data_IF_823300734352
#
_entry.id   IF_823300734352
#
_cell.length_a   1.000
_cell.length_b   1.000
_cell.length_c   1.000
_cell.angle_alpha   90.00
_cell.angle_beta   90.00
_cell.angle_gamma   90.00
#
_symmetry.space_group_name_H-M   'P 1'
#
loop_
_entity.id
_entity.type
_entity.pdbx_description
1 polymer ?
#
# COMPACT_ATOMS: atom_id res chain seq x y z
N UNK A 1 50.73 27.47 14.46
CA UNK A 1 49.29 27.66 13.91
C UNK A 1 48.92 26.92 12.23
N UNK A 2 49.40 25.52 12.42
CA UNK A 2 49.05 24.73 11.59
C UNK A 2 48.67 22.92 11.81
N UNK A 3 47.67 23.19 12.84
CA UNK A 3 47.19 21.83 13.80
C UNK A 3 45.44 21.88 13.92
N UNK A 4 44.82 22.84 13.80
CA UNK A 4 43.57 22.94 14.09
C UNK A 4 42.93 22.98 13.02
N UNK A 5 43.05 23.31 11.22
CA UNK A 5 42.38 23.04 9.93
C UNK A 5 42.67 22.01 9.66
N UNK A 6 43.38 20.86 10.13
CA UNK A 6 43.27 19.43 9.39
C UNK A 6 42.13 18.91 10.62
N UNK A 7 41.31 18.78 11.31
CA UNK A 7 40.32 18.36 12.17
C UNK A 7 39.10 18.86 11.62
N UNK A 8 38.68 19.80 11.12
CA UNK A 8 37.60 20.76 10.54
C UNK A 8 37.21 20.16 9.39
N UNK A 9 38.24 19.69 8.25
CA UNK A 9 37.65 18.72 7.32
C UNK A 9 37.68 17.54 7.22
N UNK A 10 37.93 16.76 8.21
CA UNK A 10 37.82 15.12 8.44
C UNK A 10 36.09 15.45 8.96
N UNK A 11 35.89 16.85 9.88
CA UNK A 11 34.34 16.99 10.32
C UNK A 11 33.35 17.26 8.90
N UNK A 12 34.47 17.82 7.96
CA UNK A 12 33.08 17.82 7.25
C UNK A 12 32.95 16.65 5.89
N UNK A 13 33.48 16.00 6.46
CA UNK A 13 33.88 14.71 5.25
C UNK A 13 32.82 13.74 5.51
N UNK A 14 32.59 13.62 7.29
CA UNK A 14 31.61 12.48 7.78
C UNK A 14 30.44 13.18 7.85
N UNK A 15 30.19 14.94 7.47
CA UNK A 15 28.61 14.87 7.26
C UNK A 15 28.26 14.64 6.33
N UNK A 16 28.96 13.89 4.96
CA UNK A 16 28.77 13.61 3.57
C UNK A 16 27.77 12.54 3.33
N UNK A 17 27.63 11.39 4.26
CA UNK A 17 27.47 10.32 3.47
C UNK A 17 25.80 9.86 4.46
N UNK A 18 25.02 10.77 4.99
CA UNK A 18 23.90 10.57 5.03
C UNK A 18 23.17 10.55 3.42
N UNK A 19 23.51 9.42 2.27
CA UNK A 19 22.65 9.09 1.54
C UNK A 19 21.01 9.22 1.48
N UNK A 20 20.89 9.92 1.94
CA UNK A 20 19.40 10.47 1.40
C UNK A 20 19.08 10.44 -0.26
N UNK A 21 18.91 9.32 -0.75
CA UNK A 21 18.89 9.13 -1.91
C UNK A 21 17.20 8.51 -2.13
N UNK A 22 16.26 8.54 -0.98
CA UNK A 22 15.41 7.56 -1.40
C UNK A 22 14.07 9.04 -1.26
N UNK A 23 14.25 9.92 -1.03
CA UNK A 23 13.80 11.44 -0.95
C UNK A 23 13.25 11.41 -2.90
N UNK A 24 12.52 11.26 -3.80
CA UNK A 24 11.32 12.12 -4.26
C UNK A 24 10.77 10.68 -5.27
N UNK A 25 10.85 9.75 -5.21
CA UNK A 25 9.25 8.57 -6.16
C UNK A 25 8.22 8.60 -5.66
N UNK A 26 7.86 9.35 -4.26
CA UNK A 26 6.77 9.22 -3.80
C UNK A 26 6.64 10.19 -2.64
N UNK A 27 5.15 10.54 -2.27
CA UNK A 27 4.84 11.59 -1.34
C UNK A 27 3.68 11.77 -0.98
N UNK A 28 3.72 11.85 0.10
CA UNK A 28 1.48 11.57 0.75
C UNK A 28 1.47 13.49 0.99
N UNK A 29 0.85 14.57 0.89
CA UNK A 29 1.04 15.74 0.61
C UNK A 29 -1.13 15.65 1.50
N UNK A 30 -0.93 15.80 2.48
CA UNK A 30 -1.98 15.71 3.30
C UNK A 30 -2.70 14.22 3.18
N UNK A 31 -3.94 14.84 2.59
CA UNK A 31 -5.03 13.54 1.68
C UNK A 31 -4.63 12.98 0.29
N UNK A 32 -3.34 13.22 -0.08
CA UNK A 32 -2.65 13.41 -1.38
C UNK A 32 -1.76 12.31 -1.95
N UNK A 33 -1.76 11.04 -2.13
CA UNK A 33 -0.71 10.19 -2.55
C UNK A 33 -0.23 11.00 -4.10
N UNK A 34 0.92 11.46 -4.03
CA UNK A 34 1.74 11.57 -5.58
C UNK A 34 2.94 10.50 -5.54
N UNK A 35 3.09 9.75 -6.91
CA UNK A 35 4.13 8.98 -7.75
C UNK A 35 4.80 9.91 -8.32
N UNK A 36 6.08 9.64 -8.54
CA UNK A 36 6.52 10.35 -9.67
C UNK A 36 7.20 9.74 -10.69
N UNK A 37 7.03 7.89 -10.40
CA UNK A 37 7.21 6.94 -11.33
C UNK A 37 6.85 5.79 -10.30
N UNK A 38 5.93 5.05 -11.33
CA UNK A 38 5.19 5.83 -12.19
C UNK A 38 4.21 7.53 -12.05
N UNK A 39 4.17 8.05 -13.17
CA UNK A 39 3.75 9.40 -12.30
C UNK A 39 2.05 9.56 -12.72
N UNK A 40 1.75 9.17 -11.21
CA UNK A 40 0.16 9.27 -11.10
C UNK A 40 -0.15 9.75 -9.69
N UNK A 41 -1.23 10.30 -9.60
CA UNK A 41 -1.74 10.88 -7.89
C UNK A 41 -3.23 10.27 -7.46
N UNK A 42 -3.47 10.16 -6.57
CA UNK A 42 -4.61 9.59 -6.00
C UNK A 42 -4.71 10.18 -4.47
N UNK A 43 -6.33 10.24 -4.60
CA UNK A 43 -6.60 11.27 -3.37
C UNK A 43 -6.61 9.45 -2.07
N UNK A 44 -6.57 9.85 -0.99
CA UNK A 44 -6.49 9.15 0.30
C UNK A 44 -7.73 9.59 1.35
N UNK A 45 -8.43 8.27 1.86
CA UNK A 45 -9.62 8.62 3.15
C UNK A 45 -8.91 9.46 4.18
N UNK A 46 -7.43 9.05 4.63
CA UNK A 46 -6.77 9.90 5.74
C UNK A 46 -5.28 10.39 5.42
N UNK A 47 -4.67 10.89 6.36
CA UNK A 47 -3.47 11.15 6.04
C UNK A 47 -2.62 9.85 6.98
N UNK A 48 -1.44 9.39 6.36
CA UNK A 48 -0.41 8.33 6.67
C UNK A 48 0.48 8.53 6.38
N UNK A 49 1.38 8.15 7.46
CA UNK A 49 2.34 7.82 7.86
C UNK A 49 3.44 6.65 7.11
N UNK A 50 4.51 7.20 6.15
CA UNK A 50 5.27 6.30 5.57
C UNK A 50 6.34 5.19 7.01
N UNK A 51 6.24 4.02 7.50
CA UNK A 51 6.85 3.39 8.26
C UNK A 51 7.97 2.57 7.90
N UNK A 52 7.95 2.17 6.73
CA UNK A 52 9.01 0.91 6.11
C UNK A 52 8.71 1.39 4.75
N UNK A 53 10.13 1.17 3.83
CA UNK A 53 10.12 0.87 2.74
C UNK A 53 11.71 0.07 2.20
N UNK A 54 11.20 -0.56 1.25
CA UNK A 54 12.28 -1.51 0.93
C UNK A 54 12.01 -2.18 -0.98
N UNK A 55 13.33 -2.66 -1.27
CA UNK A 55 13.17 -2.95 -2.86
C UNK A 55 13.79 -4.28 -3.14
N UNK A 56 13.31 -5.26 -3.86
CA UNK A 56 13.86 -6.77 -4.14
C UNK A 56 14.03 -6.66 -5.49
N UNK A 57 14.71 -7.21 -6.15
CA UNK A 57 14.57 -7.52 -7.55
C UNK A 57 14.08 -8.87 -7.75
N UNK A 58 13.32 -8.95 -8.93
CA UNK A 58 12.70 -10.33 -9.69
C UNK A 58 13.24 -10.64 -10.65
N UNK A 59 14.48 -11.63 -10.78
CA UNK A 59 14.97 -11.69 -12.34
C UNK A 59 14.37 -12.19 -13.58
N UNK A 60 13.47 -13.24 -12.69
CA UNK A 60 12.76 -13.92 -13.83
C UNK A 60 11.62 -13.19 -14.45
N UNK A 61 10.93 -11.67 -14.40
CA UNK A 61 10.31 -10.85 -14.65
C UNK A 61 10.62 -9.88 -15.43
N UNK A 62 12.28 -9.65 -15.53
CA UNK A 62 12.98 -8.61 -15.33
C UNK A 62 12.94 -7.21 -14.96
N UNK A 63 12.29 -7.11 -13.59
CA UNK A 63 11.66 -6.26 -12.40
C UNK A 63 12.44 -5.90 -11.63
N UNK A 64 12.27 -5.05 -10.79
CA UNK A 64 12.30 -4.45 -9.65
C UNK A 64 11.59 -4.08 -9.13
N UNK A 65 10.76 -4.47 -7.86
CA UNK A 65 10.03 -3.83 -6.75
C UNK A 65 10.38 -3.32 -5.99
N UNK A 66 9.90 -1.97 -6.04
CA UNK A 66 9.62 -1.40 -4.25
C UNK A 66 8.26 -1.15 -3.76
N UNK A 67 8.38 -1.18 -2.78
CA UNK A 67 7.36 -1.36 -1.56
C UNK A 67 7.44 -0.37 -0.42
N UNK A 68 6.39 -0.05 -0.42
CA UNK A 68 6.26 0.97 0.80
C UNK A 68 5.03 1.04 1.77
N UNK A 69 5.05 0.98 2.93
CA UNK A 69 4.33 0.66 4.05
C UNK A 69 3.85 2.25 4.76
N UNK A 70 2.54 2.12 4.93
CA UNK A 70 2.03 3.33 5.29
C UNK A 70 0.96 3.40 6.38
N UNK A 71 0.89 3.81 7.54
CA UNK A 71 -0.41 3.21 8.31
C UNK A 71 -0.90 4.70 8.81
N UNK A 72 -2.04 4.38 9.48
CA UNK A 72 -2.72 5.24 10.12
C UNK A 72 -2.95 4.84 11.56
N UNK A 73 -2.30 5.01 12.80
CA UNK A 73 -2.15 4.53 13.97
C UNK A 73 -2.97 5.36 14.87
N UNK A 74 -3.38 4.27 16.12
CA UNK A 74 -4.30 5.20 17.13
C UNK A 74 -4.34 4.61 18.47
N UNK A 75 -3.68 4.75 19.40
CA UNK A 75 -3.19 4.20 20.13
C UNK A 75 -2.49 3.11 20.53
N UNK A 76 -1.24 3.33 19.28
CA UNK A 76 -0.18 2.22 19.02
C UNK A 76 -0.61 1.00 18.56
N UNK A 77 -1.99 1.40 17.94
CA UNK A 77 -2.55 -0.25 17.12
C UNK A 77 -2.84 1.04 15.67
N UNK A 78 -2.61 -0.22 14.49
CA UNK A 78 -3.20 -0.38 13.04
C UNK A 78 -4.69 0.41 12.90
N UNK A 79 -4.60 1.50 12.67
CA UNK A 79 -6.07 1.48 12.29
C UNK A 79 -6.47 1.70 10.89
N UNK A 80 -5.74 2.18 10.07
CA UNK A 80 -5.48 1.93 8.76
C UNK A 80 -4.29 1.50 7.73
N UNK A 81 -3.75 0.35 6.72
CA UNK A 81 -2.74 0.31 6.52
C UNK A 81 -2.75 0.65 5.09
N UNK A 82 -1.76 1.28 4.56
CA UNK A 82 -1.88 1.36 2.93
C UNK A 82 -0.62 0.92 2.32
N UNK A 83 -0.58 -0.30 1.68
CA UNK A 83 0.70 -0.37 0.85
C UNK A 83 0.67 -0.23 -0.66
N UNK A 84 1.61 0.09 -1.00
CA UNK A 84 2.27 0.52 -2.45
C UNK A 84 3.30 -0.34 -2.89
N UNK A 85 3.22 -1.46 -3.99
CA UNK A 85 3.99 -2.02 -4.70
C UNK A 85 4.33 -1.27 -6.14
N UNK A 86 5.35 -0.90 -6.43
CA UNK A 86 5.87 -0.61 -7.58
C UNK A 86 6.81 -1.28 -8.93
N UNK A 87 6.25 -2.28 -9.09
CA UNK A 87 7.73 -2.94 -10.18
C UNK A 87 7.74 -2.08 -11.47
N UNK A 88 9.09 -1.97 -11.44
CA UNK A 88 9.69 -1.28 -12.96
C UNK A 88 10.25 -2.27 -13.35
N UNK A 89 10.30 -2.14 -14.20
CA UNK A 89 10.71 -2.91 -16.23
C UNK A 89 12.31 -2.29 -15.54
N UNK A 90 13.19 -3.73 -15.64
CA UNK A 90 14.69 -3.46 -15.44
C UNK A 90 15.29 -3.70 -17.16
N UNK A 91 15.28 -4.33 -17.55
CA UNK A 91 15.11 -4.79 -19.01
C UNK A 91 14.09 -4.08 -20.10
N UNK A 92 14.87 -2.89 -20.65
CA UNK A 92 13.83 -2.22 -22.05
C UNK A 92 13.66 -3.44 -23.07
N UNK A 93 14.50 -4.30 -23.64
CA UNK A 93 13.98 -5.25 -24.12
C UNK A 93 13.12 -6.64 -23.78
N UNK A 94 13.06 -6.61 -22.32
CA UNK A 94 12.04 -7.33 -22.67
C UNK A 94 10.35 -7.10 -22.74
N UNK A 95 9.48 -7.80 -22.80
CA UNK A 95 8.53 -7.87 -22.90
C UNK A 95 7.26 -6.94 -22.04
N UNK A 96 6.30 -6.18 -22.64
CA UNK A 96 5.67 -5.10 -21.59
C UNK A 96 4.73 -6.06 -20.35
N UNK A 97 5.64 -5.49 -19.27
CA UNK A 97 4.56 -5.89 -17.93
C UNK A 97 3.41 -5.75 -17.94
N UNK A 98 3.15 -7.49 -17.53
CA UNK A 98 1.55 -8.09 -17.38
C UNK A 98 1.34 -8.19 -15.83
N UNK A 99 0.25 -7.95 -15.56
CA UNK A 99 -0.58 -7.95 -14.15
C UNK A 99 -1.15 -9.32 -14.42
N UNK A 100 -1.27 -10.16 -13.19
CA UNK A 100 -1.84 -11.13 -12.93
C UNK A 100 -3.32 -10.70 -12.48
N UNK A 101 -4.40 -11.22 -12.52
CA UNK A 101 -5.78 -10.49 -12.61
C UNK A 101 -6.22 -10.92 -10.86
N UNK A 102 -6.61 -9.71 -9.86
CA UNK A 102 -6.47 -9.65 -8.62
C UNK A 102 -7.39 -10.78 -8.08
N UNK A 103 -6.93 -11.49 -7.01
CA UNK A 103 -7.77 -12.77 -6.76
C UNK A 103 -7.54 -12.50 -5.02
N UNK A 104 -9.16 -12.84 -4.87
CA UNK A 104 -9.29 -12.69 -3.17
C UNK A 104 -8.62 -13.63 -2.62
N UNK A 105 -8.17 -13.61 -1.67
CA UNK A 105 -7.24 -14.22 -0.38
C UNK A 105 -7.75 -15.72 -0.20
N UNK A 106 -8.83 -16.04 -0.32
CA UNK A 106 -9.48 -17.57 -0.13
C UNK A 106 -11.52 -17.27 -0.92
N UNK A 107 -11.79 -18.05 -1.06
CA UNK A 107 -13.42 -18.49 -1.43
C UNK A 107 -14.62 -17.07 -0.71
N UNK A 108 -14.15 -16.34 -0.30
CA UNK A 108 -14.63 -15.50 1.01
C UNK A 108 -16.11 -15.05 0.55
N UNK A 109 -17.07 -15.06 1.59
CA UNK A 109 -18.28 -14.31 1.35
C UNK A 109 -18.77 -13.32 0.64
N UNK A 110 -18.00 -12.45 0.46
CA UNK A 110 -17.97 -11.08 0.23
C UNK A 110 -16.92 -10.70 -0.71
N UNK A 111 -16.93 -10.29 -1.75
CA UNK A 111 -16.06 -9.78 -2.77
C UNK A 111 -16.67 -9.03 -4.09
N UNK A 112 -16.15 -7.94 -4.08
CA UNK A 112 -16.78 -7.31 -5.55
C UNK A 112 -15.21 -6.71 -6.08
N UNK A 113 -14.98 -7.72 -7.28
CA UNK A 113 -14.09 -7.11 -8.25
C UNK A 113 -14.28 -6.91 -9.22
N UNK A 114 -13.69 -5.46 -10.27
CA UNK A 114 -13.95 -4.88 -10.97
C UNK A 114 -12.83 -4.51 -12.05
N UNK A 115 -13.23 -3.69 -13.19
CA UNK A 115 -12.34 -3.03 -14.06
C UNK A 115 -13.29 -1.55 -14.09
N UNK A 116 -12.01 -0.84 -14.21
CA UNK A 116 -12.45 0.55 -14.66
C UNK A 116 -11.28 0.91 -16.24
N UNK A 117 -11.82 1.64 -17.22
CA UNK A 117 -10.81 2.40 -18.18
C UNK A 117 -11.15 3.89 -17.86
N UNK A 118 -9.77 4.03 -17.61
CA UNK A 118 -9.44 5.63 -17.57
C UNK A 118 -8.54 5.77 -18.77
N UNK A 119 -9.60 6.53 -20.27
CA UNK A 119 -8.42 6.72 -21.20
C UNK A 119 -7.56 5.37 -21.91
N UNK A 120 -6.36 5.26 -21.84
CA UNK A 120 -5.76 3.57 -22.05
C UNK A 120 -5.41 3.38 -21.01
N UNK A 121 -5.52 3.44 -19.39
CA UNK A 121 -5.45 2.94 -18.34
C UNK A 121 -6.48 2.44 -17.66
N UNK A 122 -6.14 0.96 -18.25
CA UNK A 122 -7.21 -0.12 -17.50
C UNK A 122 -6.91 -0.48 -15.70
N UNK A 123 -7.69 -0.45 -15.11
CA UNK A 123 -7.34 -0.61 -13.23
C UNK A 123 -8.73 -1.70 -12.91
N UNK A 124 -7.63 -2.73 -12.43
CA UNK A 124 -8.56 -3.77 -12.28
C UNK A 124 -8.42 -3.49 -10.35
N UNK A 125 -9.93 -3.82 -9.34
CA UNK A 125 -9.93 -3.15 -8.28
C UNK A 125 -10.74 -4.69 -7.51
N UNK A 126 -10.44 -4.96 -6.42
CA UNK A 126 -11.03 -5.86 -5.49
C UNK A 126 -11.33 -5.27 -4.35
N UNK A 127 -13.01 -5.25 -3.43
CA UNK A 127 -12.67 -5.18 -2.39
C UNK A 127 -13.09 -6.36 -1.79
N UNK A 128 -13.19 -6.89 -0.51
CA UNK A 128 -12.97 -7.63 0.10
C UNK A 128 -12.69 -7.94 2.05
N UNK A 129 -14.01 -8.62 2.46
CA UNK A 129 -13.37 -9.34 4.45
C UNK A 129 -12.88 -9.47 4.40
N UNK A 130 -11.56 -9.39 5.43
CA UNK A 130 -10.83 -10.51 5.80
C UNK A 130 -9.99 -10.56 6.83
N UNK A 131 -9.33 -11.31 7.88
CA UNK A 131 -9.00 -11.15 8.91
C UNK A 131 -7.35 -10.07 8.81
N UNK A 132 -6.35 -9.54 9.17
CA UNK A 132 -5.09 -9.46 9.17
C UNK A 132 -5.13 -10.60 10.19
N UNK A 133 -3.39 -10.97 9.03
CA UNK A 133 -2.44 -11.69 9.36
C UNK A 133 -1.32 -11.25 9.85
N UNK A 134 -1.02 -10.85 11.12
CA UNK A 134 -0.34 -9.84 12.08
C UNK A 134 1.20 -10.62 11.73
N UNK A 135 1.45 -12.00 11.38
CA UNK A 135 2.77 -12.92 11.19
C UNK A 135 2.97 -13.37 10.29
N UNK A 136 2.65 -12.33 8.73
CA UNK A 136 3.03 -12.00 7.86
C UNK A 136 3.99 -11.30 8.13
N UNK A 137 5.11 -12.13 7.09
CA UNK A 137 6.60 -11.73 7.05
C UNK A 137 6.86 -10.38 6.66
N UNK A 138 6.08 -9.51 5.31
CA UNK A 138 5.83 -8.07 4.96
C UNK A 138 5.55 -7.28 5.75
N UNK A 139 4.64 -7.79 6.89
CA UNK A 139 4.35 -7.28 7.93
C UNK A 139 5.17 -6.55 9.10
N UNK A 140 6.31 -7.85 9.59
CA UNK A 140 7.18 -8.06 10.65
C UNK A 140 8.10 -6.42 10.24
N UNK A 141 8.32 -5.59 9.74
CA UNK A 141 8.91 -4.58 10.33
C UNK A 141 7.82 -3.47 10.86
N UNK A 142 6.47 -3.57 10.58
CA UNK A 142 5.56 -2.72 11.32
C UNK A 142 5.42 -3.07 12.68
N UNK A 143 5.43 -4.25 13.18
CA UNK A 143 5.51 -5.29 14.53
C UNK A 143 7.01 -4.90 15.72
N UNK A 144 8.24 -5.16 14.73
CA UNK A 144 8.88 -4.79 15.39
C UNK A 144 9.18 -3.39 15.62
N UNK A 145 8.66 -2.47 15.15
CA UNK A 145 8.25 -0.49 15.67
C UNK A 145 7.38 -0.78 16.83
N UNK A 146 7.15 -1.86 17.70
CA UNK A 146 6.07 -1.76 18.36
C UNK A 146 4.57 -1.36 18.09
N UNK A 147 4.21 -1.13 16.87
CA UNK A 147 2.90 -0.50 16.91
C UNK A 147 2.28 -2.62 15.92
N UNK A 148 1.01 -2.56 16.85
CA UNK A 148 0.44 -3.18 17.14
C UNK A 148 -0.46 -3.62 15.91
N UNK A 149 -0.59 -4.47 14.96
CA UNK A 149 -1.79 -5.24 14.00
C UNK A 149 -2.41 -5.94 14.71
N UNK A 150 -3.88 -5.73 14.85
CA UNK A 150 -4.99 -6.60 14.82
C UNK A 150 -4.70 -7.47 14.34
N UNK A 151 -5.05 -9.21 15.66
CA UNK A 151 -5.47 -10.04 14.37
C UNK A 151 -6.98 -10.02 13.82
N UNK A 152 -7.64 -9.42 14.11
CA UNK A 152 -9.71 -9.58 13.94
C UNK A 152 -9.29 -8.56 12.61
N UNK A 153 -10.20 -8.91 12.52
CA UNK A 153 -11.27 -8.14 10.45
C UNK A 153 -10.86 -7.25 10.34
N UNK A 154 -10.83 -6.92 9.70
CA UNK A 154 -10.43 -5.47 8.20
C UNK A 154 -11.17 -5.60 7.09
N UNK A 155 -11.43 -4.69 6.52
CA UNK A 155 -11.57 -4.58 5.25
C UNK A 155 -10.75 -4.02 4.00
N UNK A 156 -10.33 -4.73 3.36
CA UNK A 156 -9.47 -4.36 2.09
C UNK A 156 -10.19 -4.26 0.82
N UNK A 157 -9.34 -3.71 0.53
CA UNK A 157 -9.25 -2.38 -1.08
C UNK A 157 -7.94 -3.15 -1.29
N UNK A 158 -7.87 -3.66 -3.09
CA UNK A 158 -6.86 -3.77 -4.12
C UNK A 158 -7.18 -3.36 -5.29
N UNK A 159 -5.93 -2.17 -5.57
CA UNK A 159 -5.95 -1.69 -6.70
C UNK A 159 -4.86 -2.23 -7.67
N UNK A 160 -4.76 -2.73 -8.79
CA UNK A 160 -3.82 -2.95 -9.92
C UNK A 160 -3.91 -2.57 -11.13
N UNK A 161 -2.68 -1.57 -11.95
CA UNK A 161 -3.13 -1.27 -13.43
C UNK A 161 -1.33 -1.19 -13.59
N UNK A 162 -1.43 -1.69 -14.86
CA UNK A 162 0.32 -0.98 -15.59
C UNK A 162 -0.13 -0.02 -16.48
N UNK A 163 1.41 0.54 -15.97
CA UNK A 163 1.73 2.27 -16.93
C UNK A 163 2.76 2.20 -17.89
N UNK A 164 1.72 2.41 -19.08
CA UNK A 164 3.09 2.18 -20.35
C UNK A 164 3.83 0.84 -20.39
N UNK A 165 3.11 -0.39 -19.83
CA UNK A 165 3.98 -1.38 -19.80
C UNK A 165 5.30 -1.42 -19.03
N UNK A 166 5.62 -0.37 -18.79
CA UNK A 166 7.02 -0.41 -17.83
C UNK A 166 6.66 -0.56 -16.36
N UNK A 167 5.97 -0.58 -16.05
CA UNK A 167 5.68 -0.62 -14.63
C UNK A 167 4.44 -1.23 -14.18
N UNK A 168 4.46 -2.16 -13.10
CA UNK A 168 3.02 -2.27 -12.42
C UNK A 168 2.99 -1.64 -11.05
N UNK A 169 1.57 -1.33 -11.22
CA UNK A 169 1.30 -0.37 -9.80
C UNK A 169 0.53 -1.73 -9.00
N UNK A 170 0.64 -1.77 -7.88
CA UNK A 170 -0.60 -2.72 -6.82
C UNK A 170 -0.54 -1.66 -5.64
N UNK A 171 -1.98 -1.46 -4.97
CA UNK A 171 -2.23 -0.82 -3.98
C UNK A 171 -3.09 -1.97 -3.19
N UNK A 172 -2.80 -1.53 -1.87
CA UNK A 172 -3.41 -2.60 -0.53
C UNK A 172 -3.94 -1.50 0.23
N UNK A 173 -5.09 -1.35 0.04
CA UNK A 173 -5.64 -0.47 1.37
C UNK A 173 -6.64 -1.42 2.19
N UNK A 174 -6.35 -1.54 3.91
CA UNK A 174 -6.71 -1.80 4.53
C UNK A 174 -7.52 -1.01 5.68
N UNK A 175 -8.90 -1.50 6.42
CA UNK A 175 -9.46 -0.46 7.55
C UNK A 175 -9.61 -1.81 8.69
N UNK A 176 -9.57 -1.30 10.00
CA UNK A 176 -9.73 -2.37 10.72
C UNK A 176 -11.62 -2.28 10.93
N UNK A 177 -12.35 -2.88 11.28
CA UNK A 177 -13.48 -2.85 11.28
C UNK A 177 -13.86 -2.04 12.46
N UNK A 178 -13.44 -2.26 13.37
CA UNK A 178 -14.20 -1.67 14.72
C UNK A 178 -13.66 -0.14 14.83
N UNK A 179 -13.04 0.36 13.68
CA UNK A 179 -13.10 1.80 12.82
C UNK A 179 -14.04 2.76 13.06
N UNK A 180 -15.08 1.34 12.58
CA UNK A 180 -16.55 1.91 11.77
C UNK A 180 -17.24 2.41 13.27
N UNK A 181 -17.30 2.44 14.58
CA UNK A 181 -18.23 2.01 15.73
C UNK A 181 -18.90 1.46 15.68
N UNK A 182 -19.03 0.00 14.83
CA UNK A 182 -19.91 -1.00 15.10
C UNK A 182 -19.25 -2.26 15.79
N UNK A 183 -19.71 -2.65 16.18
CA UNK A 183 -19.63 -4.05 17.17
C UNK A 183 -19.94 -5.00 15.95
N UNK A 184 -18.43 -5.53 15.24
CA UNK A 184 -18.25 -6.90 14.85
C UNK A 184 -18.30 -8.03 15.39
N UNK A 185 -18.95 -9.09 15.38
CA UNK A 185 -18.69 -10.43 15.85
C UNK A 185 -16.97 -10.53 15.72
N UNK A 186 -16.56 -10.15 17.67
CA UNK A 186 -15.01 -10.07 17.69
C UNK A 186 -14.03 -11.61 17.27
N UNK A 187 -14.27 -12.73 17.40
CA UNK A 187 -13.63 -14.10 18.39
C UNK A 187 -12.82 -14.27 16.77
N UNK A 188 -12.94 -14.15 15.75
CA UNK A 188 -11.59 -14.39 14.69
C UNK A 188 -11.30 -15.92 14.32
N UNK A 189 -12.48 -16.69 14.77
CA UNK A 189 -12.28 -18.20 14.86
C UNK A 189 -13.16 -18.87 13.66
N UNK A 190 -12.44 -19.90 12.51
CA UNK A 190 -13.60 -20.16 11.77
C UNK A 190 -14.11 -19.17 11.02
N UNK A 191 -12.28 -18.62 9.84
CA UNK A 191 -12.99 -17.28 8.97
C UNK A 191 -13.79 -17.80 7.76
N UNK A 192 -14.45 -19.02 7.47
CA UNK A 192 -15.33 -19.80 6.09
C UNK A 192 -16.30 -20.12 6.80
N UNK A 193 -16.84 -19.76 8.34
CA UNK A 193 -18.40 -20.30 8.66
C UNK A 193 -19.40 -19.42 9.76
N UNK A 194 -18.66 -17.82 9.87
CA UNK A 194 -19.22 -16.81 10.55
C UNK A 194 -20.17 -16.30 9.97
N UNK A 195 -21.97 -16.46 9.72
CA UNK A 195 -22.61 -15.14 9.37
C UNK A 195 -22.31 -14.23 9.39
N UNK A 196 -22.89 -13.58 8.14
CA UNK A 196 -22.23 -11.81 8.72
C UNK A 196 -23.62 -11.20 8.96
N UNK A 197 -23.63 -10.33 9.96
CA UNK A 197 -24.72 -9.57 10.62
C UNK A 197 -25.06 -8.28 9.55
N UNK A 198 -26.38 -8.06 9.85
CA UNK A 198 -26.91 -6.83 9.27
C UNK A 198 -25.68 -5.50 9.38
N UNK A 199 -25.25 -5.17 10.35
CA UNK A 199 -24.10 -4.37 10.45
C UNK A 199 -22.94 -4.17 9.44
N UNK A 200 -22.62 -5.28 9.53
CA UNK A 200 -21.30 -5.90 8.89
C UNK A 200 -21.52 -5.72 6.66
N UNK A 201 -22.96 -5.70 6.68
CA UNK A 201 -22.98 -4.97 5.26
C UNK A 201 -22.89 -3.76 4.66
N UNK A 202 -23.52 -3.14 6.10
CA UNK A 202 -23.45 -1.54 5.59
C UNK A 202 -21.97 -0.83 6.11
N UNK A 203 -21.48 -2.02 6.96
CA UNK A 203 -19.40 -1.67 7.01
C UNK A 203 -19.18 -1.49 6.00
N UNK A 204 -18.95 -2.73 4.90
CA UNK A 204 -18.67 -2.65 3.67
C UNK A 204 -19.17 -2.02 2.85
N UNK A 205 -20.42 -1.43 2.82
CA UNK A 205 -21.01 -0.32 1.23
C UNK A 205 -20.02 1.11 1.84
N UNK A 206 -20.10 1.37 3.19
CA UNK A 206 -19.52 2.23 3.56
C UNK A 206 -17.79 2.34 2.71
N UNK A 207 -17.18 1.34 3.41
CA UNK A 207 -16.08 1.14 3.29
C UNK A 207 -15.73 1.24 1.40
N UNK A 208 -16.90 0.42 0.68
CA UNK A 208 -16.46 0.70 -0.63
C UNK A 208 -16.57 1.76 -1.43
N UNK A 209 -18.00 2.47 -0.88
CA UNK A 209 -17.84 3.74 -1.30
C UNK A 209 -16.38 4.57 -1.22
N UNK A 210 -15.76 4.38 0.10
CA UNK A 210 -14.74 5.28 0.37
C UNK A 210 -13.73 4.92 -0.41
N UNK A 211 -13.42 3.37 -1.21
CA UNK A 211 -12.10 2.88 -1.49
C UNK A 211 -12.73 3.15 -2.90
N UNK A 212 -13.53 3.33 -3.32
CA UNK A 212 -14.15 3.87 -4.67
C UNK A 212 -13.54 5.01 -5.51
N UNK A 213 -14.02 5.95 -3.74
CA UNK A 213 -13.38 7.76 -3.96
C UNK A 213 -12.16 7.64 -4.35
N UNK A 214 -11.15 6.45 -3.77
CA UNK A 214 -9.64 6.07 -4.26
C UNK A 214 -9.21 5.73 -5.37
N UNK A 215 -9.75 4.78 -5.91
CA UNK A 215 -10.35 4.46 -7.21
C UNK A 215 -10.08 5.32 -8.59
N UNK A 216 -11.32 6.18 -7.94
CA UNK A 216 -11.48 7.49 -8.90
C UNK A 216 -11.27 8.32 -8.94
N UNK A 217 -10.28 8.59 -8.15
CA UNK A 217 -9.86 10.28 -7.81
C UNK A 217 -7.91 9.75 -8.93
N UNK A 218 -7.70 8.17 -9.04
CA UNK A 218 -6.87 8.07 -9.90
C UNK A 218 -6.43 8.76 -11.23
N UNK A 219 -5.68 9.29 -10.80
CA UNK A 219 -5.22 10.36 -12.47
C UNK A 219 -3.52 10.38 -12.34
N UNK A 220 -3.48 9.79 -13.90
CA UNK A 220 -1.97 10.10 -14.52
C UNK A 220 -1.75 10.89 -14.88
N UNK A 221 -0.30 12.04 -14.72
CA UNK A 221 0.89 12.98 -15.04
C UNK A 221 1.49 12.27 -16.33
N UNK A 222 0.87 12.77 -17.44
CA UNK A 222 0.64 12.61 -19.02
C UNK A 222 0.59 11.51 -19.48
N UNK A 223 0.27 10.93 -20.29
CA UNK A 223 -0.57 9.82 -20.76
C UNK A 223 0.36 9.98 -22.40
#
# INVERSE_FOLDING_TARGET
MKRGLKIWVGLILILGVNSIATAKDLEIKGKQFISQKPPFTMSLPSEYRLVHSFSHDNPAESSLTRVYFFIKEREKKTEEMFIVQISDKTNPQALPMTAPSLKPYAEKRMYSKAKIKKGDLEIEHLTQLMAWNPDAGSLQPIVKKGITIPSHWALQGQIQFIYLGEHGVFVRYSKDVNSFGLKVSEEGKNWDRDVISRNEKKVYETFQKSFMGLVNSITIKNP
#
